data_IF_293437682553
#
_entry.id   IF_293437682553
#
_cell.length_a   1.000
_cell.length_b   1.000
_cell.length_c   1.000
_cell.angle_alpha   90.00
_cell.angle_beta   90.00
_cell.angle_gamma   90.00
#
_symmetry.space_group_name_H-M   'P 1'
#
loop_
_entity.id
_entity.type
_entity.pdbx_description
1 polymer ?
#
# COMPACT_ATOMS: atom_id res chain seq x y z
N UNK A 1 18.26 -18.33 0.68
CA UNK A 1 17.27 -17.71 -0.25
C UNK A 1 16.96 -16.68 0.42
N UNK A 2 16.48 -15.70 -0.73
CA UNK A 2 16.92 -13.77 -0.36
C UNK A 2 14.84 -14.00 -1.34
N UNK A 3 14.09 -13.46 -0.23
CA UNK A 3 12.79 -13.40 -1.34
C UNK A 3 12.52 -11.85 -0.88
N UNK A 4 12.13 -12.00 -2.49
CA UNK A 4 11.46 -10.32 -2.32
C UNK A 4 9.99 -10.12 -1.75
N UNK A 5 9.73 -9.27 -1.18
CA UNK A 5 8.55 -9.14 -0.39
C UNK A 5 8.02 -7.75 -1.20
N UNK A 6 6.96 -7.60 -1.76
CA UNK A 6 5.71 -6.70 -2.29
C UNK A 6 4.48 -6.50 -1.66
N UNK A 7 4.50 -5.20 -1.08
CA UNK A 7 3.19 -4.81 -0.29
C UNK A 7 2.52 -3.72 -0.84
N UNK A 8 1.10 -3.70 -0.96
CA UNK A 8 0.02 -2.66 -1.55
C UNK A 8 -0.59 -2.56 -0.03
N UNK A 9 -1.00 -0.98 0.12
CA UNK A 9 -1.83 -0.15 1.26
C UNK A 9 -2.65 0.40 0.70
N UNK A 10 -3.04 0.49 0.95
CA UNK A 10 -4.41 1.98 0.64
C UNK A 10 -3.81 3.24 2.04
N UNK A 11 -3.32 3.05 2.82
CA UNK A 11 -3.00 3.31 4.01
C UNK A 11 -1.42 4.06 3.85
N UNK A 12 -1.03 5.32 3.87
CA UNK A 12 0.41 5.52 3.74
C UNK A 12 1.58 4.92 4.99
N UNK A 13 2.48 4.94 4.91
CA UNK A 13 3.43 3.87 6.14
C UNK A 13 3.60 4.46 7.19
N UNK A 14 3.40 5.95 7.52
CA UNK A 14 3.20 6.37 8.70
C UNK A 14 2.32 6.05 9.79
N UNK A 15 0.82 5.75 9.16
CA UNK A 15 -0.39 5.36 9.62
C UNK A 15 -0.24 4.23 10.20
N UNK A 16 0.52 3.21 9.53
CA UNK A 16 0.50 1.33 9.78
C UNK A 16 0.56 1.27 11.61
N UNK A 17 1.77 2.00 11.88
CA UNK A 17 1.55 1.65 13.24
C UNK A 17 0.36 1.96 14.15
N UNK A 18 -0.23 2.94 14.21
CA UNK A 18 -1.52 3.13 14.74
C UNK A 18 -2.72 2.48 14.61
N UNK A 19 -2.29 1.63 13.20
CA UNK A 19 -3.21 0.33 12.66
C UNK A 19 -3.58 -0.69 13.83
N UNK A 20 -2.59 -1.00 14.64
CA UNK A 20 -1.76 -2.25 14.97
C UNK A 20 -3.03 -2.28 16.14
N UNK A 21 -3.54 -3.09 16.67
CA UNK A 21 -4.27 -3.31 18.18
C UNK A 21 -2.81 -3.40 19.50
N UNK A 22 -2.01 -3.97 18.61
CA UNK A 22 -0.95 -4.44 20.28
C UNK A 22 0.57 -3.17 19.44
N UNK A 23 1.17 -2.18 19.95
CA UNK A 23 2.09 -1.82 20.14
C UNK A 23 3.52 -2.93 19.58
N UNK A 24 3.86 -3.82 20.45
CA UNK A 24 4.14 -4.88 20.78
C UNK A 24 4.33 -5.55 19.04
N UNK A 25 3.76 -6.13 18.42
CA UNK A 25 3.00 -6.48 17.46
C UNK A 25 3.79 -6.00 15.74
N UNK A 26 3.10 -4.29 16.31
CA UNK A 26 3.24 -3.39 15.49
C UNK A 26 4.66 -3.28 15.42
N UNK A 27 5.67 -3.20 16.28
CA UNK A 27 7.24 -2.67 16.32
C UNK A 27 7.60 -3.87 15.90
N UNK A 28 7.86 -5.37 16.31
CA UNK A 28 8.56 -6.35 15.31
C UNK A 28 7.93 -6.84 14.02
N UNK A 29 6.85 -6.45 13.33
CA UNK A 29 6.26 -6.39 11.63
C UNK A 29 6.61 -5.52 11.21
N UNK A 30 6.82 -4.30 11.78
CA UNK A 30 7.25 -2.84 11.06
C UNK A 30 8.91 -3.02 10.88
N UNK A 31 9.80 -3.25 11.67
CA UNK A 31 10.79 -3.59 12.19
C UNK A 31 11.43 -4.93 10.56
N UNK A 32 10.67 -5.59 10.86
CA UNK A 32 10.69 -6.74 9.59
C UNK A 32 10.62 -6.04 8.11
N UNK A 33 9.65 -5.38 8.11
CA UNK A 33 9.16 -5.46 6.39
C UNK A 33 9.66 -3.49 6.02
N UNK A 34 10.01 -2.82 7.04
CA UNK A 34 10.26 -1.16 7.04
C UNK A 34 11.71 -1.47 6.88
N UNK A 35 12.37 -1.90 7.38
CA UNK A 35 13.65 -1.63 7.99
C UNK A 35 14.76 -1.42 6.43
N UNK A 36 14.15 -2.29 5.45
CA UNK A 36 14.91 -2.71 3.79
C UNK A 36 13.83 -2.56 3.22
N UNK A 37 12.82 -1.32 3.14
CA UNK A 37 12.07 -1.48 2.08
C UNK A 37 12.07 -0.18 1.44
N UNK A 38 11.88 -0.29 -0.07
CA UNK A 38 11.75 1.04 -1.16
C UNK A 38 10.26 1.36 -0.85
N UNK A 39 9.35 2.53 -0.34
CA UNK A 39 8.26 2.77 -0.44
C UNK A 39 7.81 3.77 -1.75
N UNK A 40 7.08 3.63 -2.39
CA UNK A 40 6.35 4.26 -3.26
C UNK A 40 4.77 4.79 -2.64
N UNK A 41 4.65 6.24 -3.22
CA UNK A 41 3.53 6.61 -2.86
C UNK A 41 2.78 6.53 -4.27
N UNK A 42 1.78 6.61 -4.23
CA UNK A 42 0.72 6.23 -6.22
C UNK A 42 -0.62 7.16 -5.17
N UNK A 43 -0.17 8.20 -6.38
CA UNK A 43 -1.40 9.27 -6.44
C UNK A 43 -2.14 9.27 -7.45
N UNK A 44 -3.36 9.57 -7.68
CA UNK A 44 -4.17 9.39 -9.12
C UNK A 44 -5.70 8.91 -8.81
N UNK A 45 -6.37 9.20 -9.65
CA UNK A 45 -7.93 8.90 -9.96
C UNK A 45 -7.36 7.28 -10.16
N UNK A 46 -8.77 6.40 -9.58
CA UNK A 46 -9.20 5.24 -9.46
C UNK A 46 -8.98 4.60 -10.99
N UNK A 47 -7.71 3.68 -11.48
CA UNK A 47 -8.01 3.20 -12.56
C UNK A 47 -9.32 2.54 -13.45
N UNK A 48 -9.74 1.88 -12.52
CA UNK A 48 -11.29 1.19 -12.70
C UNK A 48 -12.52 2.32 -13.10
N UNK A 49 -12.35 3.71 -12.52
CA UNK A 49 -13.36 4.87 -13.30
C UNK A 49 -12.93 4.89 -14.64
N UNK A 50 -11.50 5.04 -15.22
CA UNK A 50 -10.96 5.20 -16.82
C UNK A 50 -11.41 3.93 -17.53
N UNK A 51 -12.04 2.31 -17.19
CA UNK A 51 -12.79 1.45 -18.08
C UNK A 51 -13.71 2.09 -18.43
N UNK A 52 -14.34 2.78 -17.28
CA UNK A 52 -15.82 2.95 -17.21
C UNK A 52 -16.38 3.89 -18.08
N UNK A 53 -15.55 5.11 -17.95
CA UNK A 53 -15.54 6.03 -18.48
C UNK A 53 -15.58 6.02 -20.41
N UNK A 54 -14.83 5.01 -20.94
CA UNK A 54 -14.19 5.22 -22.26
C UNK A 54 -15.58 4.24 -22.94
N UNK A 55 -15.89 3.06 -22.20
CA UNK A 55 -17.43 2.39 -23.17
C UNK A 55 -18.43 3.39 -23.24
N UNK A 56 -19.18 5.00 -22.45
CA UNK A 56 -19.65 5.69 -22.57
C UNK A 56 -19.47 6.80 -23.40
N UNK A 57 -18.22 7.49 -23.61
CA UNK A 57 -17.73 8.29 -24.75
C UNK A 57 -17.45 7.68 -26.11
N UNK A 58 -17.66 6.75 -26.37
CA UNK A 58 -17.90 5.73 -27.49
C UNK A 58 -19.68 5.71 -28.05
N UNK A 59 -20.27 6.27 -27.63
CA UNK A 59 -21.78 6.63 -27.99
C UNK A 59 -22.24 8.45 -28.33
#
# INVERSE_FOLDING_TARGET
MQGSLLITSQFSYDIWYEKFNDPTIADAILDRIIHNSYTFEISGDSMRKIGSFDEIATL
#
